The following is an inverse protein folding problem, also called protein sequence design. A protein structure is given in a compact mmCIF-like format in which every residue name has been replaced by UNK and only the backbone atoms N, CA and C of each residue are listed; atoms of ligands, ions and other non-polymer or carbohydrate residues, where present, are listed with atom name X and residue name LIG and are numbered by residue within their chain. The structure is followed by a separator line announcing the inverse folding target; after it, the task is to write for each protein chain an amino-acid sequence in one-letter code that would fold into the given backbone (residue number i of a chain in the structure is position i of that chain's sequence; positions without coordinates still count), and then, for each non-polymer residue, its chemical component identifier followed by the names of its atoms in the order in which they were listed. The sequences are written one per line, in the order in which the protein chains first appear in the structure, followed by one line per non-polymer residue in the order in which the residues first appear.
data_IF_548184766298
#
_entry.id   IF_548184766298
#
_cell.length_a   1.000
_cell.length_b   1.000
_cell.length_c   1.000
_cell.angle_alpha   90.00
_cell.angle_beta   90.00
_cell.angle_gamma   90.00
#
_symmetry.space_group_name_H-M   'P 1'
#
loop_
_entity.id
_entity.type
_entity.pdbx_description
1 polymer ?
#
# COMPACT_ATOMS: atom_id res chain seq x y z
N UNK A 1 38.76 -2.20 -17.31
CA UNK A 1 38.35 -0.97 -18.35
C UNK A 1 37.26 -1.35 -19.64
N UNK A 2 36.76 -0.99 -20.26
CA UNK A 2 35.54 -1.18 -20.85
C UNK A 2 34.41 -0.63 -20.50
N UNK A 3 34.34 0.77 -20.91
CA UNK A 3 32.73 1.50 -21.12
C UNK A 3 32.09 0.81 -21.80
N UNK A 4 31.30 0.36 -20.47
CA UNK A 4 29.52 0.39 -20.97
C UNK A 4 29.16 1.24 -20.91
N UNK A 5 29.32 2.83 -21.95
CA UNK A 5 28.48 3.78 -21.73
C UNK A 5 27.05 3.44 -21.71
N UNK A 6 26.36 3.60 -20.40
CA UNK A 6 24.80 4.06 -20.68
C UNK A 6 24.78 4.77 -21.88
N UNK A 7 24.15 4.47 -23.43
CA UNK A 7 23.63 5.13 -24.13
C UNK A 7 22.14 5.55 -23.79
N UNK A 8 21.93 6.69 -23.64
CA UNK A 8 20.61 7.68 -23.42
C UNK A 8 19.28 6.98 -24.11
N UNK A 9 19.24 6.07 -23.63
CA UNK A 9 18.05 5.80 -24.77
C UNK A 9 17.19 6.28 -23.58
N UNK A 10 16.62 7.53 -24.24
CA UNK A 10 15.50 8.76 -23.54
C UNK A 10 14.07 7.79 -22.97
N UNK A 11 14.36 7.63 -21.85
CA UNK A 11 13.48 6.83 -21.05
C UNK A 11 11.77 6.84 -21.63
N UNK A 12 11.83 5.87 -22.72
CA UNK A 12 10.29 6.01 -22.95
C UNK A 12 9.39 5.92 -21.13
N UNK A 13 8.37 6.65 -20.79
CA UNK A 13 7.86 6.61 -19.92
C UNK A 13 7.81 4.85 -19.71
N UNK A 14 8.04 4.13 -18.65
CA UNK A 14 7.46 2.94 -18.51
C UNK A 14 5.98 2.94 -18.29
N UNK A 15 5.14 3.16 -18.75
CA UNK A 15 3.64 2.96 -18.50
C UNK A 15 3.47 1.72 -17.61
N UNK A 16 3.14 1.92 -16.53
CA UNK A 16 2.77 0.71 -15.04
C UNK A 16 1.13 1.53 -14.95
N UNK A 17 0.50 0.53 -14.51
CA UNK A 17 -1.14 -0.15 -13.77
C UNK A 17 -0.86 -0.57 -12.66
N UNK A 18 -1.94 -0.19 -12.02
CA UNK A 18 -2.24 -0.90 -10.79
C UNK A 18 -3.12 -2.21 -11.00
N UNK A 19 -3.03 -3.29 -10.44
CA UNK A 19 -4.11 -4.24 -10.80
C UNK A 19 -4.47 -5.09 -9.31
N UNK A 20 -5.51 -5.49 -9.29
CA UNK A 20 -6.30 -6.12 -8.22
C UNK A 20 -6.94 -7.52 -8.38
N UNK A 21 -6.10 -8.46 -7.52
CA UNK A 21 -7.05 -9.84 -8.21
C UNK A 21 -7.80 -10.39 -6.71
N UNK A 22 -9.45 -10.71 -7.24
CA UNK A 22 -9.98 -11.02 -6.12
C UNK A 22 -10.36 -12.66 -6.47
N UNK A 23 -10.42 -13.23 -5.53
CA UNK A 23 -11.28 -14.49 -5.62
C UNK A 23 -12.04 -15.06 -6.00
N UNK A 24 -12.76 -15.74 -6.51
CA UNK A 24 -13.38 -16.12 -7.89
C UNK A 24 -14.86 -16.39 -6.99
N UNK A 25 -14.96 -16.44 -5.70
CA UNK A 25 -16.01 -16.74 -5.00
C UNK A 25 -16.54 -15.38 -4.32
N UNK A 26 -15.91 -14.29 -4.19
CA UNK A 26 -16.18 -13.04 -3.78
C UNK A 26 -16.80 -12.02 -5.26
N UNK A 27 -18.46 -11.90 -4.61
CA UNK A 27 -19.16 -11.43 -5.37
C UNK A 27 -19.03 -9.87 -6.08
N UNK A 28 -18.01 -9.48 -6.81
CA UNK A 28 -17.80 -7.82 -7.52
C UNK A 28 -18.71 -7.47 -7.67
N UNK A 29 -20.14 -6.50 -7.51
CA UNK A 29 -20.68 -5.75 -8.13
C UNK A 29 -20.72 -4.49 -8.25
N UNK A 30 -19.33 -3.93 -8.87
CA UNK A 30 -18.86 -2.96 -9.30
C UNK A 30 -17.44 -3.05 -9.92
N UNK A 31 -16.29 -2.20 -10.66
CA UNK A 31 -14.89 -1.96 -10.96
C UNK A 31 -15.02 -0.77 -11.72
N UNK A 32 -14.16 -0.15 -11.52
CA UNK A 32 -13.73 1.39 -12.40
C UNK A 32 -12.66 1.75 -11.93
N UNK A 33 -11.86 2.79 -12.62
CA UNK A 33 -10.81 3.22 -12.21
C UNK A 33 -10.90 5.01 -12.38
N UNK A 34 -10.31 5.73 -11.22
CA UNK A 34 -10.56 7.09 -10.99
C UNK A 34 -9.17 7.62 -11.03
N UNK A 35 -8.99 8.35 -12.15
CA UNK A 35 -7.85 9.29 -12.46
C UNK A 35 -7.46 10.28 -11.45
N UNK A 36 -6.12 10.61 -11.40
CA UNK A 36 -5.96 11.40 -10.59
C UNK A 36 -4.99 12.46 -11.29
N UNK A 37 -5.02 13.85 -10.66
CA UNK A 37 -4.58 15.09 -10.76
C UNK A 37 -3.03 14.58 -10.87
N UNK A 38 -1.81 14.10 -11.46
CA UNK A 38 -0.81 13.15 -11.59
C UNK A 38 0.21 14.09 -12.87
N UNK A 39 1.47 13.89 -12.59
CA UNK A 39 2.40 14.02 -13.82
C UNK A 39 2.64 12.81 -13.77
N UNK A 40 2.75 11.43 -13.28
CA UNK A 40 3.00 10.61 -13.50
C UNK A 40 1.65 9.01 -13.55
N UNK A 41 0.95 10.04 -14.41
CA UNK A 41 -0.60 9.03 -14.50
C UNK A 41 -1.01 8.22 -13.85
N UNK A 42 -1.06 8.38 -12.47
CA UNK A 42 -1.87 7.79 -11.40
C UNK A 42 -2.81 7.86 -11.29
N UNK A 43 -4.06 6.73 -10.65
CA UNK A 43 -5.19 6.55 -10.34
C UNK A 43 -5.46 5.75 -9.14
N UNK A 44 -6.39 5.25 -9.29
CA UNK A 44 -7.32 4.40 -7.97
C UNK A 44 -8.11 3.73 -8.81
N UNK A 45 -7.90 1.99 -8.31
CA UNK A 45 -8.51 1.15 -8.90
C UNK A 45 -9.98 0.71 -7.83
N UNK A 46 -10.88 1.12 -8.05
CA UNK A 46 -12.11 0.64 -7.12
C UNK A 46 -12.34 -0.65 -7.48
N UNK A 47 -12.63 -1.72 -7.23
CA UNK A 47 -13.48 -2.71 -6.45
C UNK A 47 -14.76 -2.81 -5.56
N UNK A 48 -15.81 -2.59 -5.79
CA UNK A 48 -17.51 -3.28 -4.85
C UNK A 48 -17.24 -4.78 -4.67
N UNK A 49 -17.32 -5.07 -3.47
CA UNK A 49 -17.66 -5.94 -2.97
C UNK A 49 -18.88 -5.80 -2.34
N UNK A 50 -19.80 -7.08 -2.95
CA UNK A 50 -21.40 -6.97 -2.20
C UNK A 50 -20.89 -7.90 -0.86
N UNK A 51 -21.02 -7.48 0.37
CA UNK A 51 -21.35 -7.83 1.52
C UNK A 51 -22.99 -8.07 1.86
N UNK A 52 -23.47 -9.16 2.51
CA UNK A 52 -24.90 -9.63 3.42
C UNK A 52 -24.36 -9.63 4.91
N UNK A 53 -25.01 -8.96 5.65
CA UNK A 53 -25.22 -8.61 6.63
C UNK A 53 -25.76 -9.81 7.42
N UNK A 54 -26.86 -10.59 6.99
CA UNK A 54 -27.22 -11.60 7.21
C UNK A 54 -27.63 -12.28 6.45
N UNK A 55 -27.77 -14.02 6.47
CA UNK A 55 -28.38 -15.06 5.32
C UNK A 55 -30.01 -14.88 5.39
N UNK A 56 -30.51 -13.96 5.60
CA UNK A 56 -32.16 -13.76 5.87
C UNK A 56 -32.47 -12.73 3.86
N UNK A 57 -33.27 -13.58 3.46
CA UNK A 57 -33.73 -13.36 2.17
C UNK A 57 -34.12 -11.47 1.76
N UNK A 58 -34.24 -10.95 2.68
CA UNK A 58 -34.74 -9.37 2.01
C UNK A 58 -33.46 -8.29 2.96
N UNK A 59 -32.47 -8.52 3.23
CA UNK A 59 -31.82 -7.27 3.93
C UNK A 59 -30.91 -6.83 2.30
N UNK A 60 -30.81 -5.36 2.11
CA UNK A 60 -30.06 -4.61 1.39
C UNK A 60 -28.30 -4.96 1.49
N UNK A 61 -27.93 -5.88 0.46
CA UNK A 61 -26.64 -5.63 0.31
C UNK A 61 -25.69 -4.98 0.65
N UNK A 62 -25.39 -4.57 1.24
CA UNK A 62 -24.42 -3.27 1.33
C UNK A 62 -23.22 -3.81 0.44
N UNK A 63 -21.84 -3.07 0.63
CA UNK A 63 -21.09 -2.94 -0.32
C UNK A 63 -19.32 -2.34 0.51
N UNK A 64 -18.65 -3.58 0.59
CA UNK A 64 -16.86 -3.25 0.90
C UNK A 64 -16.56 -2.75 -0.26
N UNK A 65 -16.00 -1.62 -0.34
CA UNK A 65 -15.04 -0.89 -0.78
C UNK A 65 -13.52 -1.12 -1.02
N UNK A 66 -13.12 -1.87 -1.93
CA UNK A 66 -11.69 -2.34 -1.83
C UNK A 66 -11.04 -1.01 -3.16
N UNK A 67 -9.96 -0.66 -2.76
CA UNK A 67 -9.01 0.18 -3.35
C UNK A 67 -7.57 0.16 -3.48
N UNK A 68 -6.91 0.28 -4.44
CA UNK A 68 -5.62 0.12 -5.03
C UNK A 68 -4.87 1.29 -6.09
N UNK A 69 -4.06 1.71 -5.35
CA UNK A 69 -3.52 3.00 -5.88
C UNK A 69 -1.80 2.99 -6.06
N UNK A 70 -1.22 3.80 -6.62
CA UNK A 70 0.10 4.18 -6.52
C UNK A 70 0.52 5.71 -6.26
N UNK A 71 0.45 6.40 -5.15
CA UNK A 71 0.64 7.85 -5.43
C UNK A 71 1.56 8.45 -6.20
N UNK A 72 1.54 9.56 -6.44
CA UNK A 72 2.86 10.51 -6.92
C UNK A 72 4.26 10.09 -6.54
N UNK A 73 5.08 9.61 -7.26
CA UNK A 73 6.27 9.55 -6.43
C UNK A 73 7.48 10.49 -6.91
N UNK A 74 8.52 10.33 -6.04
CA UNK A 74 9.53 11.57 -6.05
C UNK A 74 9.40 12.85 -5.18
N UNK A 75 10.44 13.03 -4.48
CA UNK A 75 10.17 14.28 -2.99
C UNK A 75 9.19 15.64 -3.96
N UNK A 76 9.83 15.86 -5.11
CA UNK A 76 8.50 17.15 -5.60
C UNK A 76 7.05 16.41 -5.92
N UNK A 77 6.64 15.56 -5.14
CA UNK A 77 5.04 14.85 -5.65
C UNK A 77 4.38 15.47 -4.21
N UNK A 78 4.64 15.82 -3.06
CA UNK A 78 3.89 16.05 -1.77
C UNK A 78 2.68 16.61 -2.23
N UNK A 79 2.42 17.99 -2.92
CA UNK A 79 1.36 18.25 -2.70
C UNK A 79 0.34 17.58 -3.22
N UNK A 80 1.11 16.62 -4.82
CA UNK A 80 0.10 15.52 -5.30
C UNK A 80 -0.19 14.40 -4.59
N UNK A 81 0.57 14.16 -3.76
CA UNK A 81 0.35 12.86 -2.76
C UNK A 81 -0.87 13.07 -2.14
N UNK A 82 -0.60 14.07 -1.44
CA UNK A 82 -1.51 14.81 -0.04
C UNK A 82 -3.35 14.97 -0.77
N UNK A 83 -3.15 15.65 -1.69
CA UNK A 83 -4.44 15.78 -2.53
C UNK A 83 -4.86 14.62 -3.22
N UNK A 84 -3.99 13.74 -3.94
CA UNK A 84 -4.63 12.83 -4.17
C UNK A 84 -5.49 11.66 -2.96
N UNK A 85 -4.15 11.39 -1.79
CA UNK A 85 -4.85 10.39 -0.68
C UNK A 85 -6.46 11.13 -0.66
N UNK A 86 -6.55 12.94 -0.06
CA UNK A 86 -7.82 12.96 0.41
C UNK A 86 -8.91 12.72 -0.87
N UNK A 87 -8.36 13.19 -1.98
CA UNK A 87 -9.56 12.47 -3.25
C UNK A 87 -9.49 10.46 -2.82
N UNK A 88 -9.00 9.89 -2.36
CA UNK A 88 -9.02 8.91 -2.15
C UNK A 88 -9.94 8.63 -1.14
N UNK A 89 -9.27 9.47 0.35
CA UNK A 89 -10.12 9.33 1.49
C UNK A 89 -11.90 9.70 1.44
N UNK A 90 -12.10 10.74 0.37
CA UNK A 90 -13.84 11.06 0.22
C UNK A 90 -14.41 9.75 -0.96
N UNK A 91 -13.58 9.29 -1.66
CA UNK A 91 -13.90 7.90 -2.37
C UNK A 91 -14.28 7.03 -1.44
N UNK A 92 -13.29 6.34 -0.43
CA UNK A 92 -13.34 5.77 0.60
C UNK A 92 -14.82 5.45 1.32
N UNK A 93 -14.82 7.09 2.00
CA UNK A 93 -15.58 7.44 2.51
C UNK A 93 -17.52 7.61 2.25
N UNK A 94 -17.54 7.62 0.65
CA UNK A 94 -18.98 7.91 0.13
C UNK A 94 -19.70 6.66 0.72
N UNK A 95 -20.87 7.36 1.78
CA UNK A 95 -21.88 6.42 2.49
C UNK A 95 -22.55 5.27 1.52
N UNK A 96 -23.11 5.81 0.02
CA UNK A 96 -24.38 5.64 -0.54
C UNK A 96 -23.90 5.22 -1.79
N UNK A 97 -23.45 4.60 -2.69
CA UNK A 97 -23.25 4.06 -3.83
C UNK A 97 -24.45 3.26 -4.49
N UNK A 98 -24.99 3.75 -5.57
CA UNK A 98 -26.55 3.22 -6.31
C UNK A 98 -27.39 2.64 -5.75
N UNK A 99 -27.63 3.32 -4.55
CA UNK A 99 -28.69 3.33 -3.84
C UNK A 99 -28.28 2.13 -2.46
N UNK A 100 -26.75 1.47 -2.39
CA UNK A 100 -26.78 0.64 -1.50
C UNK A 100 -25.51 1.14 -0.31
N UNK A 101 -25.84 0.99 0.63
CA UNK A 101 -24.85 1.67 1.94
C UNK A 101 -23.08 0.77 1.58
N UNK A 102 -22.41 1.48 2.42
CA UNK A 102 -21.15 1.27 1.82
C UNK A 102 -20.96 1.28 3.47
N UNK A 103 -20.69 0.00 3.89
CA UNK A 103 -19.79 -0.24 5.45
C UNK A 103 -18.87 0.30 5.26
N UNK A 104 -17.92 0.15 4.74
CA UNK A 104 -16.30 0.54 4.92
C UNK A 104 -15.72 0.44 3.44
N UNK A 105 -14.09 0.99 3.93
CA UNK A 105 -13.58 0.88 2.51
C UNK A 105 -12.33 0.75 3.43
N UNK A 106 -11.21 0.19 2.03
CA UNK A 106 -10.07 -0.52 2.26
C UNK A 106 -8.97 -0.21 1.06
N UNK A 107 -8.09 0.58 1.50
CA UNK A 107 -6.87 0.97 0.06
C UNK A 107 -5.68 0.08 0.37
N UNK A 108 -5.18 -0.69 -0.54
CA UNK A 108 -3.46 -1.16 0.13
C UNK A 108 -2.94 -0.59 -1.53
N UNK A 109 -1.72 -0.08 -1.25
CA UNK A 109 -0.81 0.53 -2.47
C UNK A 109 0.23 0.95 -1.98
N UNK A 110 1.26 1.37 -2.56
CA UNK A 110 2.34 2.14 -2.37
C UNK A 110 1.97 3.62 -2.15
N UNK A 111 1.72 3.93 -1.50
CA UNK A 111 1.59 6.14 -0.77
C UNK A 111 2.80 6.73 -1.06
N UNK A 112 3.82 6.41 -1.58
CA UNK A 112 5.31 7.18 -1.54
C UNK A 112 5.51 7.66 -0.55
N UNK A 113 5.20 7.44 0.80
CA UNK A 113 5.56 8.49 1.87
C UNK A 113 6.93 8.93 2.39
N UNK A 114 6.89 9.57 1.49
CA UNK A 114 8.58 10.19 1.16
C UNK A 114 9.19 11.18 2.38
N UNK A 115 8.28 11.75 3.16
CA UNK A 115 8.96 12.42 3.83
C UNK A 115 8.44 12.12 5.16
N UNK A 116 9.35 12.15 6.14
CA UNK A 116 9.11 12.20 7.93
C UNK A 116 7.32 12.33 8.06
N UNK A 117 6.68 13.59 7.60
CA UNK A 117 5.45 14.51 7.75
C UNK A 117 4.52 13.39 7.10
N UNK A 118 4.79 12.79 5.99
CA UNK A 118 3.79 12.38 5.54
C UNK A 118 3.35 10.41 5.59
N UNK A 119 3.97 10.61 6.15
CA UNK A 119 3.43 9.00 7.25
C UNK A 119 2.05 9.41 8.45
N UNK A 120 2.24 10.41 8.76
CA UNK A 120 0.47 10.98 9.55
C UNK A 120 -0.47 11.36 8.36
N UNK A 121 -0.28 11.76 7.34
CA UNK A 121 -0.88 12.94 6.50
C UNK A 121 -2.51 12.10 6.72
N UNK A 122 -2.27 10.39 6.13
CA UNK A 122 -4.00 9.85 7.07
C UNK A 122 -4.60 10.51 8.26
N UNK A 123 -3.76 10.93 9.55
CA UNK A 123 -4.47 11.30 10.17
C UNK A 123 -5.43 13.23 10.14
N UNK A 124 -5.06 13.67 8.65
CA UNK A 124 -5.04 15.09 8.55
C UNK A 124 -7.04 14.57 8.27
N UNK A 125 -7.75 15.93 8.98
CA UNK A 125 -8.98 15.85 9.01
C UNK A 125 -9.51 15.72 7.80
N UNK A 126 -9.24 16.79 6.16
CA UNK A 126 -9.21 16.03 5.31
C UNK A 126 -9.52 14.80 4.86
N UNK A 127 -8.34 14.00 5.11
CA UNK A 127 -7.70 12.71 5.14
C UNK A 127 -9.17 11.47 6.00
N UNK A 128 -8.32 11.64 7.30
CA UNK A 128 -8.89 10.95 8.45
C UNK A 128 -9.05 9.40 7.82
N UNK A 129 -8.37 8.64 7.94
CA UNK A 129 -8.86 7.46 7.49
C UNK A 129 -7.65 6.67 8.71
N UNK A 130 -8.01 5.30 9.00
CA UNK A 130 -7.00 4.28 10.22
C UNK A 130 -5.74 4.19 9.06
N UNK A 131 -4.64 3.76 9.59
CA UNK A 131 -4.15 3.05 9.25
C UNK A 131 -3.32 1.29 9.88
N UNK A 132 -3.19 0.61 9.03
CA UNK A 132 -3.36 -0.87 9.81
C UNK A 132 -1.93 -1.06 10.41
N UNK A 133 -0.75 -0.18 10.56
CA UNK A 133 0.02 0.32 10.80
C UNK A 133 -0.16 0.43 12.16
N UNK A 134 -1.18 1.95 12.98
CA UNK A 134 -0.98 1.93 13.99
C UNK A 134 -1.84 1.24 14.78
N UNK A 135 -2.93 0.02 14.09
CA UNK A 135 -4.00 -0.78 15.05
C UNK A 135 -3.61 -0.76 16.39
N UNK A 136 -1.78 -1.40 16.19
CA UNK A 136 -1.44 -1.66 17.44
C UNK A 136 -0.36 -0.63 17.60
N UNK A 137 0.49 -0.71 19.09
CA UNK A 137 2.20 0.10 19.18
C UNK A 137 2.99 -0.72 18.75
N UNK A 138 3.48 0.01 17.86
CA UNK A 138 4.50 -0.37 17.25
C UNK A 138 6.16 -0.87 17.94
N UNK A 139 6.62 -1.77 17.83
CA UNK A 139 7.67 -2.07 18.61
C UNK A 139 8.60 -1.11 18.53
N UNK A 140 9.08 -0.73 19.79
CA UNK A 140 10.58 0.10 19.67
C UNK A 140 11.77 0.06 18.88
N UNK A 141 12.05 0.57 17.97
CA UNK A 141 13.05 0.60 17.34
C UNK A 141 14.50 0.15 18.02
N UNK A 142 14.94 -0.70 17.14
CA UNK A 142 16.83 -1.34 18.11
C UNK A 142 17.74 -0.02 18.18
N UNK A 143 18.05 0.09 19.34
CA UNK A 143 19.08 1.02 19.46
C UNK A 143 20.63 0.65 19.04
N UNK A 144 20.20 0.94 17.94
CA UNK A 144 22.21 0.32 17.24
C UNK A 144 23.12 0.61 17.43
N UNK A 145 24.14 -0.24 17.92
CA UNK A 145 25.67 0.97 18.28
C UNK A 145 26.06 1.62 16.67
N UNK A 146 27.04 2.30 16.30
CA UNK A 146 27.27 3.17 15.65
C UNK A 146 27.92 1.99 14.53
N UNK A 147 28.02 1.73 13.35
CA UNK A 147 28.10 0.87 12.15
C UNK A 147 27.31 -0.90 12.40
N UNK A 148 26.63 -0.85 13.00
CA UNK A 148 25.82 -2.02 13.03
C UNK A 148 24.46 -1.55 11.97
N UNK A 149 24.16 -2.87 11.82
CA UNK A 149 23.21 -2.81 10.72
C UNK A 149 21.81 -3.39 11.16
N UNK A 150 20.55 -2.88 11.19
CA UNK A 150 19.31 -3.51 11.43
C UNK A 150 19.10 -5.13 10.19
N UNK A 151 19.22 -6.06 10.67
CA UNK A 151 19.15 -7.55 10.06
C UNK A 151 17.59 -7.74 10.20
N UNK A 152 16.72 -6.91 10.71
CA UNK A 152 15.24 -6.90 10.57
C UNK A 152 14.82 -6.18 9.68
N UNK A 153 15.47 -5.52 8.74
CA UNK A 153 15.14 -4.95 7.35
C UNK A 153 13.63 -3.68 7.92
N UNK A 154 14.42 -2.93 9.06
CA UNK A 154 13.48 -1.98 9.24
C UNK A 154 11.62 -2.41 9.87
N UNK A 155 11.82 -3.54 10.59
CA UNK A 155 10.56 -4.04 11.15
C UNK A 155 10.11 -3.64 11.87
N UNK A 156 10.61 -2.71 13.08
CA UNK A 156 10.18 -2.52 13.97
C UNK A 156 9.38 -0.57 13.52
N UNK A 157 10.05 -0.19 11.88
CA UNK A 157 9.65 0.89 11.36
C UNK A 157 8.69 0.72 10.55
N UNK A 158 8.36 -0.47 10.32
CA UNK A 158 7.33 -1.06 9.41
C UNK A 158 8.08 -0.38 8.03
N UNK A 159 8.98 -0.52 7.71
CA UNK A 159 9.47 -0.75 6.45
C UNK A 159 9.54 -1.36 5.61
N UNK A 160 8.76 -0.94 4.26
CA UNK A 160 8.48 -2.01 3.48
C UNK A 160 9.50 -1.33 1.87
N UNK A 161 10.33 -0.30 1.69
CA UNK A 161 11.24 0.06 0.81
C UNK A 161 12.57 0.42 1.39
N UNK A 162 13.35 0.00 0.29
CA UNK A 162 14.91 0.49 0.22
C UNK A 162 15.87 -0.62 0.39
N UNK A 163 16.27 -1.73 1.43
CA UNK A 163 16.47 -2.72 1.49
C UNK A 163 16.83 -3.55 0.64
N UNK A 164 15.98 -3.80 -0.54
CA UNK A 164 16.35 -4.46 -1.92
C UNK A 164 16.64 -3.30 -3.33
N UNK A 165 17.00 -2.34 -2.92
CA UNK A 165 17.48 -1.52 -4.10
C UNK A 165 18.84 -1.77 -4.67
N UNK A 166 18.98 -1.30 -5.83
CA UNK A 166 20.14 -1.47 -6.33
C UNK A 166 21.22 -0.35 -6.13
N UNK A 167 22.88 0.11 -5.68
CA UNK A 167 22.88 1.78 -5.63
C UNK A 167 22.83 2.02 -4.63
N UNK A 168 21.59 1.79 -3.52
CA UNK A 168 21.69 2.29 -1.92
C UNK A 168 22.86 1.74 -0.94
N UNK A 169 23.34 2.53 -0.48
CA UNK A 169 23.82 2.12 0.78
C UNK A 169 23.03 1.61 1.58
N UNK A 170 23.12 0.22 2.20
CA UNK A 170 22.21 -0.24 3.52
C UNK A 170 22.01 0.64 4.46
N UNK A 171 22.90 1.90 4.56
CA UNK A 171 22.76 2.87 5.55
C UNK A 171 22.07 4.25 5.11
N UNK A 172 21.55 4.24 4.02
CA UNK A 172 20.53 5.48 3.50
C UNK A 172 19.15 5.07 3.87
N UNK A 173 18.69 5.38 5.00
CA UNK A 173 17.07 4.90 5.74
C UNK A 173 16.21 4.09 4.37
N UNK A 174 15.88 2.85 4.85
CA UNK A 174 14.37 2.31 4.29
C UNK A 174 13.31 2.85 4.61
N UNK A 175 12.37 2.92 4.49
CA UNK A 175 10.61 3.73 4.06
C UNK A 175 9.72 2.60 4.23
N UNK A 176 8.67 3.32 4.55
CA UNK A 176 7.39 2.61 4.81
C UNK A 176 6.37 3.05 3.88
N UNK A 177 6.84 2.98 2.78
CA UNK A 177 5.96 3.43 1.47
C UNK A 177 4.41 2.63 1.32
N UNK A 178 4.65 1.92 1.67
CA UNK A 178 3.67 0.75 1.02
C UNK A 178 2.82 1.03 2.33
N UNK A 179 1.39 0.75 2.33
CA UNK A 179 0.30 1.22 3.65
C UNK A 179 -1.14 0.43 2.74
N UNK A 180 -1.49 0.11 4.42
CA UNK A 180 -3.17 -0.28 4.12
C UNK A 180 -3.75 1.06 4.99
N UNK A 181 -4.73 1.40 4.51
CA UNK A 181 -5.19 2.56 4.89
C UNK A 181 -7.08 2.22 5.18
N UNK A 182 -7.82 2.96 6.29
CA UNK A 182 -9.08 2.24 6.10
C UNK A 182 -9.81 2.85 6.75
N UNK A 183 -11.01 3.11 6.83
CA UNK A 183 -12.54 3.47 6.85
C UNK A 183 -13.27 2.93 7.20
N UNK A 184 -14.80 3.05 8.17
CA UNK A 184 -15.62 2.23 8.53
C UNK A 184 -15.63 0.94 9.78
N UNK A 185 -16.21 0.46 9.95
CA UNK A 185 -16.24 -0.87 11.16
C UNK A 185 -15.95 -1.76 10.79
N UNK A 186 -13.91 -1.60 10.62
CA UNK A 186 -13.19 -2.79 9.86
C UNK A 186 -12.23 -3.27 11.01
N UNK A 187 -12.36 -4.36 11.27
CA UNK A 187 -11.43 -5.26 12.37
C UNK A 187 -10.46 -5.87 11.45
N UNK A 188 -9.10 -5.54 12.06
CA UNK A 188 -8.10 -5.98 11.20
C UNK A 188 -7.89 -7.35 12.01
N UNK A 189 -6.43 -8.55 11.37
CA UNK A 189 -5.91 -9.29 12.03
C UNK A 189 -4.26 -9.25 11.43
N UNK A 190 -4.06 -10.11 12.23
CA UNK A 190 -2.56 -10.72 11.30
C UNK A 190 -2.63 -12.07 10.36
N UNK A 191 -2.62 -11.92 8.96
CA UNK A 191 -2.36 -13.05 8.15
C UNK A 191 -0.75 -13.81 8.71
N UNK A 192 -0.90 -15.15 8.67
CA UNK A 192 -0.37 -16.24 9.29
C UNK A 192 1.17 -16.42 8.59
N UNK A 193 0.52 -16.53 7.12
CA UNK A 193 1.74 -17.01 6.38
C UNK A 193 2.11 -15.85 5.92
N UNK A 194 2.25 -14.64 6.63
CA UNK A 194 3.51 -13.15 6.50
C UNK A 194 4.51 -14.01 6.65
N UNK A 195 6.29 -13.59 6.17
CA UNK A 195 7.59 -14.00 6.24
C UNK A 195 7.69 -13.49 7.72
N UNK A 196 6.99 -11.70 8.47
CA UNK A 196 7.38 -11.79 9.28
C UNK A 196 5.72 -10.70 9.79
N UNK A 197 5.53 -10.63 10.89
CA UNK A 197 4.63 -9.95 11.44
C UNK A 197 4.86 -8.74 12.37
N UNK A 198 4.09 -7.77 12.34
CA UNK A 198 4.07 -6.75 13.59
C UNK A 198 2.74 -6.16 13.47
N UNK A 199 2.69 -6.43 14.88
CA UNK A 199 1.11 -6.21 15.68
C UNK A 199 0.17 -6.75 14.24
N UNK A 200 -0.34 -6.09 13.39
CA UNK A 200 -1.42 -6.42 12.55
C UNK A 200 -0.76 -6.71 10.95
N UNK A 201 0.34 -6.45 10.69
CA UNK A 201 1.19 -5.86 9.60
C UNK A 201 2.02 -7.14 9.48
N UNK A 202 1.59 -7.66 8.20
CA UNK A 202 2.41 -9.06 7.80
C UNK A 202 3.22 -8.40 6.55
N UNK A 203 4.46 -8.70 6.54
CA UNK A 203 5.30 -8.85 4.90
C UNK A 203 6.02 -9.65 4.20
N UNK A 204 6.34 -9.66 3.24
CA UNK A 204 6.50 -10.79 2.18
C UNK A 204 7.74 -10.49 1.28
N UNK A 205 8.02 -11.00 0.48
CA UNK A 205 9.38 -11.26 -0.28
C UNK A 205 10.50 -10.53 -0.03
N UNK A 206 10.75 -10.60 1.23
CA UNK A 206 11.97 -10.02 1.95
C UNK A 206 12.89 -11.45 1.66
N UNK A 207 14.36 -10.61 0.67
CA UNK A 207 15.24 -11.15 0.79
C UNK A 207 14.95 -12.61 -0.59
N UNK A 208 13.67 -12.10 -1.52
CA UNK A 208 13.20 -13.05 -2.33
C UNK A 208 13.63 -12.69 -3.94
N UNK A 209 14.65 -13.45 -4.84
CA UNK A 209 15.20 -13.24 -5.67
C UNK A 209 15.07 -14.53 -6.50
N UNK A 210 15.25 -13.82 -7.98
CA UNK A 210 14.68 -14.35 -9.22
C UNK A 210 15.73 -14.46 -10.25
N UNK A 211 15.96 -15.49 -10.69
CA UNK A 211 17.07 -15.34 -12.12
C UNK A 211 16.35 -15.07 -13.14
N UNK A 212 17.50 -13.70 -13.55
CA UNK A 212 17.22 -13.26 -15.13
C UNK A 212 18.42 -13.32 -16.08
N UNK A 213 18.72 -14.23 -17.02
CA UNK A 213 19.83 -14.78 -17.40
C UNK A 213 20.49 -15.56 -16.59
N UNK A 214 21.71 -14.57 -16.51
CA UNK A 214 22.83 -15.49 -15.83
C UNK A 214 23.20 -14.76 -14.29
N UNK A 215 21.92 -13.80 -13.64
CA UNK A 215 21.92 -12.85 -12.72
C UNK A 215 20.90 -13.19 -11.62
N UNK A 216 21.27 -13.44 -10.49
CA UNK A 216 19.95 -13.27 -9.65
C UNK A 216 19.48 -11.63 -8.89
N UNK A 217 18.90 -11.67 -9.42
CA UNK A 217 17.88 -10.05 -9.14
C UNK A 217 16.77 -9.99 -8.20
N UNK A 218 16.63 -9.16 -7.10
CA UNK A 218 15.30 -9.07 -6.57
C UNK A 218 14.17 -9.15 -7.35
N UNK A 219 12.93 -9.86 -6.73
CA UNK A 219 11.44 -10.09 -7.39
C UNK A 219 11.07 -8.41 -7.77
N UNK A 220 11.02 -7.46 -6.46
CA UNK A 220 11.05 -6.38 -6.20
C UNK A 220 12.05 -5.52 -5.34
N UNK A 221 12.05 -4.16 -5.70
CA UNK A 221 12.64 -3.59 -4.54
C UNK A 221 12.14 -3.22 -3.25
N UNK A 222 10.32 -3.13 -3.27
CA UNK A 222 9.71 -3.32 -2.43
C UNK A 222 9.55 -4.81 -1.63
N UNK A 223 8.92 -4.81 -0.46
CA UNK A 223 8.33 -5.90 0.57
C UNK A 223 7.01 -5.81 0.55
N UNK A 224 6.65 -6.91 -0.41
CA UNK A 224 4.66 -7.18 -0.03
C UNK A 224 4.20 -6.98 1.23
N UNK A 225 3.13 -6.34 1.59
CA UNK A 225 2.35 -6.41 3.09
C UNK A 225 1.01 -7.19 2.75
N UNK A 226 0.78 -7.84 4.12
CA UNK A 226 -0.50 -8.46 4.02
C UNK A 226 -1.15 -7.81 5.57
N UNK A 227 -2.88 -7.76 5.45
CA UNK A 227 -3.46 -7.64 6.71
C UNK A 227 -5.13 -8.62 6.33
N UNK A 228 -5.18 -9.25 7.43
CA UNK A 228 -6.84 -9.96 7.21
C UNK A 228 -7.63 -8.98 7.67
N UNK A 229 -8.68 -8.82 7.00
CA UNK A 229 -9.86 -7.91 7.46
C UNK A 229 -11.11 -8.28 7.72
N UNK A 230 -11.82 -8.12 8.88
CA UNK A 230 -13.81 -8.31 9.04
C UNK A 230 -14.56 -6.93 8.93
N UNK A 231 -15.17 -7.10 8.25
CA UNK A 231 -16.90 -6.31 8.80
C UNK A 231 -17.41 -6.58 9.45
N UNK A 232 -17.23 -5.51 10.43
CA UNK A 232 -17.81 -5.39 11.81
C UNK A 232 -19.56 -4.92 11.81
#
# INVERSE_FOLDING_TARGET
WNDVREENVGSMPTRHFTLMMIPRHLRISNCFRVPFVSKSERDVLVVHLSVSENEGPSEPKGILRLCTTHLESLDLGYEYRFRQLAALSALLKSELVQGRKVYGGLVGGDMNSTLASEHDDHRNPDIDLKDVWEDELAPAPPALRPFYKDFTYGKALGNTWGYQSKGRLYQDYGSRLDKFLYTGPIETFPVREAQDITGRLGRFGIGLKTRVGLNDVWVSDHFGIAVGIKVM
#
